data_IF_534791348580
#
_entry.id   IF_534791348580
#
_cell.length_a   1.000
_cell.length_b   1.000
_cell.length_c   1.000
_cell.angle_alpha   90.00
_cell.angle_beta   90.00
_cell.angle_gamma   90.00
#
_symmetry.space_group_name_H-M   'P 1'
#
loop_
_entity.id
_entity.type
_entity.pdbx_description
1 polymer ?
#
# COMPACT_ATOMS: atom_id res chain seq x y z
N UNK A 1 -12.51 -6.71 14.55
CA UNK A 1 -13.39 -5.87 13.70
C UNK A 1 -13.35 -5.30 12.87
N UNK A 2 -13.41 -5.86 11.98
CA UNK A 2 -13.04 -5.81 10.46
C UNK A 2 -14.51 -6.02 9.89
N UNK A 3 -15.25 -7.23 10.36
CA UNK A 3 -16.32 -7.53 10.51
C UNK A 3 -17.54 -6.62 10.06
N UNK A 4 -17.82 -5.72 10.76
CA UNK A 4 -19.05 -4.63 10.99
C UNK A 4 -19.12 -3.78 9.29
N UNK A 5 -17.96 -3.53 8.66
CA UNK A 5 -18.30 -2.49 7.83
C UNK A 5 -18.86 -3.65 6.55
N UNK A 6 -17.33 -4.47 6.74
CA UNK A 6 -17.62 -5.55 5.22
C UNK A 6 -19.19 -5.92 5.49
N UNK A 7 -19.83 -6.57 6.05
CA UNK A 7 -21.14 -6.93 6.02
C UNK A 7 -21.91 -6.10 5.88
N UNK A 8 -22.20 -5.08 6.02
CA UNK A 8 -22.66 -3.86 5.24
C UNK A 8 -22.58 -3.35 3.60
N UNK A 9 -21.71 -4.26 3.18
CA UNK A 9 -21.36 -4.23 1.32
C UNK A 9 -21.60 -5.51 0.61
N UNK A 10 -22.51 -6.22 0.55
CA UNK A 10 -22.73 -7.75 0.05
C UNK A 10 -22.21 -7.92 -0.90
N UNK A 11 -21.56 -6.79 -1.99
CA UNK A 11 -21.04 -7.32 -3.10
C UNK A 11 -19.72 -7.35 -2.73
N UNK A 12 -18.82 -7.27 -1.77
CA UNK A 12 -17.37 -6.80 -1.44
C UNK A 12 -17.30 -8.53 -0.51
N UNK A 13 -18.21 -8.60 0.17
CA UNK A 13 -18.27 -9.91 0.65
C UNK A 13 -18.19 -11.16 -0.16
N UNK A 14 -19.07 -10.87 -0.89
CA UNK A 14 -18.83 -11.96 -2.10
C UNK A 14 -17.66 -12.08 -2.72
N UNK A 15 -17.01 -10.80 -3.39
CA UNK A 15 -15.92 -11.29 -3.90
C UNK A 15 -14.50 -11.73 -3.38
N UNK A 16 -14.66 -11.26 -1.69
CA UNK A 16 -14.03 -11.83 -0.66
C UNK A 16 -13.88 -13.17 -0.33
N UNK A 17 -14.85 -14.04 -0.48
CA UNK A 17 -15.01 -15.36 -0.73
C UNK A 17 -14.83 -15.89 -1.85
N UNK A 18 -15.11 -15.71 -2.94
CA UNK A 18 -14.52 -15.90 -4.23
C UNK A 18 -12.67 -15.77 -4.09
N UNK A 19 -12.18 -14.68 -4.18
CA UNK A 19 -10.98 -14.45 -3.67
C UNK A 19 -10.52 -15.32 -2.97
N UNK A 20 -11.30 -15.94 -1.76
CA UNK A 20 -10.43 -16.68 -1.21
C UNK A 20 -10.38 -18.16 -1.44
N UNK A 21 -12.09 -18.48 -2.39
CA UNK A 21 -11.39 -19.87 -3.07
C UNK A 21 -10.73 -20.19 -4.52
N UNK A 22 -10.35 -18.74 -4.65
CA UNK A 22 -9.14 -18.65 -5.59
C UNK A 22 -7.90 -18.95 -5.37
N UNK A 23 -7.60 -18.37 -4.06
CA UNK A 23 -6.03 -18.74 -3.41
C UNK A 23 -5.74 -19.98 -2.63
N UNK A 24 -7.46 -20.45 -2.25
CA UNK A 24 -7.16 -22.37 -2.46
C UNK A 24 -6.40 -23.13 -3.51
N UNK A 25 -6.94 -22.50 -4.49
CA UNK A 25 -6.87 -23.23 -5.62
C UNK A 25 -5.19 -23.47 -6.62
N UNK A 26 -4.29 -21.75 -5.75
CA UNK A 26 -3.36 -21.35 -5.98
C UNK A 26 -3.62 -20.30 -7.55
N UNK A 27 -4.51 -19.86 -7.84
CA UNK A 27 -4.98 -19.35 -8.58
C UNK A 27 -4.74 -17.83 -8.51
N UNK A 28 -4.50 -16.95 -9.32
CA UNK A 28 -4.41 -15.42 -9.49
C UNK A 28 -5.36 -14.88 -9.06
N UNK A 29 -5.67 -14.04 -7.98
CA UNK A 29 -6.90 -13.26 -8.35
C UNK A 29 -6.26 -11.47 -7.59
N UNK A 30 -7.00 -10.65 -7.95
CA UNK A 30 -6.46 -9.62 -7.58
C UNK A 30 -7.07 -9.03 -6.75
N UNK A 31 -6.57 -8.67 -5.52
CA UNK A 31 -7.20 -8.49 -4.38
C UNK A 31 -7.15 -6.88 -4.04
N UNK A 32 -6.29 -6.33 -4.22
CA UNK A 32 -6.01 -4.70 -3.63
C UNK A 32 -5.44 -3.87 -5.37
N UNK A 33 -6.23 -2.79 -5.19
CA UNK A 33 -5.95 -1.67 -6.26
C UNK A 33 -5.18 -0.39 -5.06
N UNK A 34 -4.47 -0.11 -5.04
CA UNK A 34 -3.30 0.70 -4.68
C UNK A 34 -3.88 1.94 -5.13
N UNK A 35 -4.18 3.48 -5.73
CA UNK A 35 -4.18 4.76 -5.88
C UNK A 35 -3.00 5.39 -5.48
N UNK A 36 -2.28 6.00 -5.95
CA UNK A 36 -2.03 7.56 -5.81
C UNK A 36 -2.22 8.31 -7.02
N UNK A 37 -4.02 9.20 -6.48
CA UNK A 37 -4.17 9.86 -7.27
C UNK A 37 -3.64 11.25 -7.52
N UNK A 38 -2.67 11.77 -6.69
CA UNK A 38 -1.91 13.36 -6.61
C UNK A 38 -0.73 13.25 -5.43
N UNK A 39 0.23 13.33 -5.87
CA UNK A 39 1.61 13.77 -4.88
C UNK A 39 1.28 14.79 -3.95
N UNK A 40 0.83 15.83 -4.27
CA UNK A 40 0.71 16.88 -3.03
C UNK A 40 0.34 16.05 -1.93
N UNK A 41 1.54 16.87 -1.22
CA UNK A 41 1.65 16.43 0.04
C UNK A 41 1.84 17.55 1.27
N UNK A 42 1.40 18.02 2.39
CA UNK A 42 1.20 18.91 3.08
C UNK A 42 2.46 18.78 4.20
N UNK A 43 3.51 17.46 4.04
CA UNK A 43 4.47 17.13 4.75
C UNK A 43 5.76 16.71 4.19
N UNK A 44 6.92 17.07 4.27
CA UNK A 44 8.03 16.03 3.84
C UNK A 44 8.90 15.18 4.35
N UNK A 45 8.65 13.95 4.91
CA UNK A 45 8.85 13.35 5.32
C UNK A 45 10.32 12.69 4.87
N UNK A 46 10.82 12.19 5.72
CA UNK A 46 12.63 11.35 5.18
C UNK A 46 12.60 10.36 4.32
N UNK A 47 11.30 9.41 4.59
CA UNK A 47 11.13 8.20 3.71
C UNK A 47 10.82 8.45 2.27
N UNK A 48 10.10 9.64 2.21
CA UNK A 48 8.93 9.86 1.40
C UNK A 48 9.77 9.39 -0.29
N UNK A 49 9.02 8.78 -1.33
CA UNK A 49 8.90 8.06 -2.49
C UNK A 49 8.12 9.29 -3.31
N UNK A 50 6.68 9.55 -2.79
CA UNK A 50 5.75 10.01 -3.49
C UNK A 50 6.14 11.88 -4.26
N UNK A 51 7.21 12.42 -3.43
CA UNK A 51 7.96 13.68 -4.24
C UNK A 51 9.01 13.39 -5.81
N UNK A 52 9.05 12.16 -5.79
CA UNK A 52 9.85 12.01 -6.86
C UNK A 52 8.69 11.11 -7.88
N UNK A 53 7.80 10.59 -7.78
CA UNK A 53 6.72 10.12 -8.42
C UNK A 53 6.72 11.12 -9.73
N UNK A 54 6.78 11.17 -11.10
CA UNK A 54 5.94 12.06 -12.21
C UNK A 54 4.64 12.85 -11.36
N UNK A 55 5.00 14.14 -11.71
CA UNK A 55 4.10 15.34 -11.10
C UNK A 55 2.75 15.24 -12.18
N UNK A 56 3.08 14.65 -13.32
CA UNK A 56 2.19 14.60 -14.27
C UNK A 56 0.64 13.91 -13.74
N UNK A 57 -0.29 14.82 -13.07
CA UNK A 57 -1.45 14.47 -13.01
C UNK A 57 -2.62 14.42 -14.24
N UNK A 58 -2.96 12.75 -14.47
CA UNK A 58 -3.45 12.79 -15.83
C UNK A 58 -4.96 11.94 -15.61
N UNK A 59 -5.12 11.37 -13.88
CA UNK A 59 -5.93 10.63 -13.99
C UNK A 59 -7.29 11.76 -13.43
N UNK A 60 -8.50 11.90 -14.40
CA UNK A 60 -9.72 12.23 -13.73
C UNK A 60 -10.80 11.49 -12.93
N UNK A 61 -11.78 11.66 -12.11
CA UNK A 61 -12.41 11.18 -11.89
C UNK A 61 -13.62 9.65 -12.57
N UNK A 62 -13.77 10.13 -14.39
CA UNK A 62 -13.99 9.34 -14.90
C UNK A 62 -12.96 8.68 -15.48
N UNK A 63 -11.52 8.47 -15.61
CA UNK A 63 -10.83 7.47 -15.53
C UNK A 63 -10.73 6.72 -14.44
N UNK A 64 -10.86 7.34 -12.83
CA UNK A 64 -10.91 6.40 -11.82
C UNK A 64 -12.21 5.00 -12.06
N UNK A 65 -13.33 6.13 -12.65
CA UNK A 65 -14.62 5.25 -12.39
C UNK A 65 -14.06 4.06 -13.53
N UNK A 66 -13.88 4.32 -14.72
CA UNK A 66 -13.13 3.52 -15.97
C UNK A 66 -12.19 2.02 -14.87
N UNK A 67 -11.24 2.21 -14.23
CA UNK A 67 -10.17 1.67 -13.41
C UNK A 67 -11.32 0.68 -12.46
N UNK A 68 -12.04 1.38 -11.91
CA UNK A 68 -12.67 0.98 -10.63
C UNK A 68 -13.94 -0.44 -11.50
N UNK A 69 -14.42 -0.38 -12.26
CA UNK A 69 -15.19 -1.07 -13.49
C UNK A 69 -13.97 -1.89 -13.91
N UNK A 70 -12.79 -1.92 -14.39
CA UNK A 70 -12.06 -2.87 -14.74
C UNK A 70 -11.34 -3.72 -13.86
N UNK A 71 -11.16 -2.92 -12.44
CA UNK A 71 -10.51 -3.34 -11.32
C UNK A 71 -11.93 -4.71 -10.49
N UNK A 72 -12.76 -4.30 -10.43
CA UNK A 72 -14.41 -5.27 -10.43
C UNK A 72 -14.58 -6.30 -11.21
N UNK A 73 -14.40 -5.89 -12.61
CA UNK A 73 -13.88 -7.55 -13.49
C UNK A 73 -13.30 -8.37 -13.22
N UNK A 74 -12.03 -7.83 -12.50
CA UNK A 74 -10.87 -8.61 -12.44
C UNK A 74 -11.30 -9.33 -10.93
N UNK A 75 -12.31 -9.07 -10.27
CA UNK A 75 -12.23 -9.72 -8.69
C UNK A 75 -11.65 -8.63 -7.71
N UNK A 76 -11.40 -7.79 -7.78
CA UNK A 76 -11.08 -6.70 -7.23
C UNK A 76 -11.70 -6.54 -5.77
N UNK A 77 -11.40 -6.13 -4.40
CA UNK A 77 -12.08 -6.03 -3.51
C UNK A 77 -11.47 -5.29 -2.42
N UNK A 78 -10.42 -4.71 -2.72
CA UNK A 78 -10.19 -3.60 -2.27
C UNK A 78 -9.93 -2.79 -2.91
N UNK A 79 -10.20 -1.24 -2.26
CA UNK A 79 -9.21 0.25 -3.33
C UNK A 79 -8.67 0.51 -2.03
N UNK A 80 -7.37 1.10 -2.30
CA UNK A 80 -6.64 2.03 -1.08
C UNK A 80 -5.89 3.27 -1.54
N UNK A 81 -6.68 4.08 -1.00
CA UNK A 81 -6.03 5.81 -1.82
C UNK A 81 -4.92 5.64 -0.49
N UNK A 82 -3.58 6.43 -1.10
CA UNK A 82 -2.32 6.74 -0.76
C UNK A 82 -1.61 7.90 -1.90
N UNK A 83 -0.86 8.38 -1.46
CA UNK A 83 0.04 9.13 -2.53
C UNK A 83 0.62 9.97 -1.70
N UNK A 84 0.90 11.02 -2.11
CA UNK A 84 0.86 12.25 -1.36
C UNK A 84 0.07 12.48 -0.14
N UNK A 85 -0.79 13.24 0.07
CA UNK A 85 -2.11 13.37 1.27
C UNK A 85 -3.14 13.48 0.90
N UNK A 86 -3.89 12.23 1.03
CA UNK A 86 -5.38 11.96 0.35
C UNK A 86 -6.73 13.29 1.19
N UNK A 87 -6.20 13.42 2.55
CA UNK A 87 -6.76 14.73 3.24
C UNK A 87 -7.05 16.18 2.36
N UNK A 88 -6.12 16.34 1.68
CA UNK A 88 -5.88 17.76 1.10
C UNK A 88 -6.10 17.52 -0.17
N UNK A 89 -6.75 16.66 -1.01
CA UNK A 89 -6.84 16.77 -2.17
C UNK A 89 -8.47 17.14 -2.19
N UNK A 90 -8.42 18.47 -2.93
CA UNK A 90 -10.00 19.00 -3.13
C UNK A 90 -11.43 18.51 -4.06
N UNK A 91 -10.79 17.31 -4.23
CA UNK A 91 -12.04 16.19 -5.12
C UNK A 91 -11.85 14.66 -4.62
N UNK A 92 -11.46 14.92 -3.57
CA UNK A 92 -11.74 13.44 -2.86
C UNK A 92 -12.89 12.75 -2.87
N UNK A 93 -14.02 13.67 -2.87
CA UNK A 93 -15.39 13.37 -2.83
C UNK A 93 -15.49 12.76 -4.27
N UNK A 94 -15.41 13.54 -4.99
CA UNK A 94 -15.33 12.75 -6.37
C UNK A 94 -14.55 11.09 -6.67
N UNK A 95 -13.00 11.59 -5.92
CA UNK A 95 -12.79 10.27 -6.28
C UNK A 95 -13.14 9.12 -5.85
N UNK A 96 -13.55 9.57 -4.57
CA UNK A 96 -14.26 8.55 -3.78
C UNK A 96 -15.65 7.71 -4.36
N UNK A 97 -16.54 8.87 -4.59
CA UNK A 97 -17.52 8.48 -5.63
C UNK A 97 -16.75 7.93 -6.92
N UNK A 98 -16.34 8.07 -7.85
CA UNK A 98 -15.12 7.09 -9.19
C UNK A 98 -14.96 5.27 -8.53
N UNK A 99 -14.64 5.37 -7.44
CA UNK A 99 -13.91 4.08 -7.21
C UNK A 99 -15.34 3.75 -6.44
N UNK A 100 -16.44 3.60 -6.33
CA UNK A 100 -17.74 3.23 -6.08
C UNK A 100 -17.65 2.25 -4.91
N UNK A 101 -17.73 3.20 -4.08
CA UNK A 101 -17.50 2.26 -2.39
C UNK A 101 -17.97 1.33 -2.38
N UNK A 102 -19.16 1.00 -2.38
CA UNK A 102 -19.94 -0.71 -2.63
C UNK A 102 -19.87 -1.48 -3.99
N UNK A 103 -18.62 -0.95 -4.29
CA UNK A 103 -18.17 -2.13 -5.14
C UNK A 103 -16.80 -3.12 -4.35
N UNK A 104 -16.24 -1.87 -3.16
CA UNK A 104 -14.93 -2.14 -2.97
C UNK A 104 -14.28 -1.84 -1.41
N UNK A 105 -13.91 -2.57 -0.45
CA UNK A 105 -13.59 -1.85 1.07
C UNK A 105 -12.57 -0.69 0.85
N UNK A 106 -13.08 0.23 0.68
CA UNK A 106 -12.14 1.38 0.47
C UNK A 106 -11.19 1.60 1.75
N UNK A 107 -10.14 1.94 1.82
CA UNK A 107 -9.36 2.60 2.93
C UNK A 107 -8.46 3.62 2.24
N UNK A 108 -7.61 4.80 3.54
CA UNK A 108 -7.40 5.74 2.75
C UNK A 108 -5.81 5.63 3.64
N UNK A 109 -4.63 5.68 3.35
CA UNK A 109 -3.36 6.11 4.00
C UNK A 109 -2.99 7.95 4.11
N UNK A 110 -3.17 7.94 5.80
CA UNK A 110 -3.42 9.83 5.84
C UNK A 110 -2.03 9.89 6.85
N UNK A 111 -1.64 10.99 6.90
CA UNK A 111 -0.88 11.73 8.32
C UNK A 111 -1.62 12.21 9.30
N UNK A 112 -3.06 12.21 8.79
CA UNK A 112 -3.50 12.74 10.02
C UNK A 112 -4.05 14.09 10.83
N UNK A 113 -3.10 14.82 9.96
CA UNK A 113 -3.47 16.13 9.80
C UNK A 113 -4.50 17.08 9.81
N UNK A 114 -5.43 16.60 9.15
CA UNK A 114 -6.32 17.22 8.31
C UNK A 114 -8.01 16.08 8.71
N UNK A 115 -7.52 14.91 9.71
CA UNK A 115 -8.61 14.31 9.71
C UNK A 115 -9.01 14.61 11.30
N UNK A 116 -9.61 15.57 11.19
CA UNK A 116 -10.69 15.99 12.20
C UNK A 116 -12.30 15.01 12.77
N UNK A 117 -13.02 15.27 13.97
CA UNK A 117 -13.98 14.74 14.18
C UNK A 117 -15.32 14.71 12.86
N UNK A 118 -15.18 16.14 12.28
CA UNK A 118 -16.00 16.09 11.22
C UNK A 118 -15.59 15.60 10.25
N UNK A 119 -14.68 15.62 9.76
CA UNK A 119 -13.85 14.85 8.50
C UNK A 119 -14.20 13.61 8.43
N UNK A 120 -13.33 12.72 9.79
CA UNK A 120 -13.63 11.37 9.85
C UNK A 120 -15.22 10.61 9.54
N UNK A 121 -16.07 11.59 10.27
CA UNK A 121 -17.52 11.36 10.01
C UNK A 121 -17.69 11.75 8.39
N UNK A 122 -17.85 12.50 7.65
CA UNK A 122 -17.51 12.79 6.33
C UNK A 122 -17.24 11.23 5.62
N UNK A 123 -15.57 11.48 5.57
CA UNK A 123 -15.50 9.81 5.19
C UNK A 123 -16.37 8.41 5.14
N UNK A 124 -16.85 8.63 6.13
CA UNK A 124 -17.30 7.47 6.75
C UNK A 124 -18.52 7.17 6.08
N UNK A 125 -19.65 8.32 6.05
CA UNK A 125 -20.51 8.60 5.16
C UNK A 125 -20.35 8.41 3.83
N UNK A 126 -19.64 8.67 3.26
CA UNK A 126 -18.69 8.62 2.01
C UNK A 126 -18.27 6.63 1.46
N UNK A 127 -18.37 6.15 2.69
CA UNK A 127 -18.25 4.47 2.51
C UNK A 127 -16.46 3.98 2.71
N UNK A 128 -16.39 5.64 3.09
CA UNK A 128 -14.73 4.61 3.86
C UNK A 128 -14.91 3.56 4.64
N UNK A 129 -13.97 2.80 4.77
CA UNK A 129 -14.14 1.74 5.33
C UNK A 129 -13.14 1.54 6.60
N UNK A 130 -11.81 2.17 6.32
CA UNK A 130 -10.64 2.13 7.16
C UNK A 130 -9.86 3.44 6.97
N UNK A 131 -9.33 3.85 8.11
CA UNK A 131 -8.37 4.68 7.94
C UNK A 131 -6.65 3.86 8.67
N UNK A 132 -5.93 4.44 7.82
CA UNK A 132 -4.27 4.13 8.33
C UNK A 132 -3.53 5.39 8.64
N UNK A 133 -3.23 5.51 9.75
CA UNK A 133 -2.52 6.50 9.95
C UNK A 133 -1.34 6.49 10.22
N UNK A 134 -0.47 7.38 9.79
CA UNK A 134 0.91 7.03 9.49
C UNK A 134 1.35 7.71 11.31
N UNK A 135 2.23 6.60 11.90
CA UNK A 135 2.83 7.12 12.90
C UNK A 135 4.08 6.43 12.98
N UNK A 136 5.35 6.77 12.66
CA UNK A 136 6.37 5.89 13.42
C UNK A 136 7.24 5.74 14.26
N UNK A 137 6.88 7.16 15.33
CA UNK A 137 7.63 6.58 17.18
C UNK A 137 6.68 7.35 17.82
N UNK A 138 6.14 6.30 18.66
CA UNK A 138 5.67 6.56 19.88
C UNK A 138 6.36 8.05 20.83
N UNK A 139 7.79 8.49 20.67
CA UNK A 139 8.23 9.90 20.94
C UNK A 139 8.07 10.63 19.84
N UNK A 140 7.45 11.44 20.28
CA UNK A 140 6.61 12.68 19.40
C UNK A 140 7.78 13.54 18.90
N UNK A 141 9.33 14.14 19.46
CA UNK A 141 10.03 14.53 19.18
C UNK A 141 10.70 13.96 17.71
N UNK A 142 10.82 12.71 18.33
CA UNK A 142 11.44 11.56 16.88
C UNK A 142 10.30 11.23 15.64
N UNK A 143 9.05 11.48 16.06
CA UNK A 143 7.82 11.33 14.96
C UNK A 143 7.71 12.49 14.16
N UNK A 144 8.24 13.66 14.42
CA UNK A 144 7.92 15.00 13.99
C UNK A 144 8.80 14.97 13.11
N UNK A 145 10.19 14.87 13.60
CA UNK A 145 11.29 15.19 12.82
C UNK A 145 11.46 13.98 11.73
N UNK A 146 11.21 13.18 11.90
CA UNK A 146 11.09 12.02 10.78
C UNK A 146 10.04 12.50 9.83
N UNK A 147 9.02 12.61 10.22
CA UNK A 147 8.10 13.44 9.17
C UNK A 147 8.63 15.49 8.86
N UNK A 148 9.25 15.65 9.11
CA UNK A 148 10.03 16.73 9.09
C UNK A 148 8.82 17.98 9.17
N UNK A 149 7.76 17.48 10.68
CA UNK A 149 6.73 18.33 10.75
C UNK A 149 6.03 18.48 12.15
N UNK A 150 6.39 19.86 12.91
CA UNK A 150 5.77 19.87 14.30
C UNK A 150 4.70 19.71 14.47
N UNK A 151 4.17 18.89 15.43
CA UNK A 151 3.11 18.12 15.90
C UNK A 151 2.36 17.66 15.32
N UNK A 152 3.26 16.20 14.28
CA UNK A 152 2.60 15.86 13.51
C UNK A 152 2.18 14.23 14.65
N UNK A 153 3.13 14.03 15.59
CA UNK A 153 2.76 13.21 16.45
C UNK A 153 1.55 13.23 17.45
N UNK A 154 0.79 14.27 17.19
CA UNK A 154 -0.23 14.48 18.13
C UNK A 154 -0.75 14.34 17.45
N UNK A 155 -1.27 14.84 16.14
CA UNK A 155 -2.35 14.94 14.94
C UNK A 155 -2.65 13.41 14.68
N UNK A 156 -1.72 12.50 14.59
CA UNK A 156 -1.83 11.45 14.12
C UNK A 156 -2.67 10.45 15.33
N UNK A 157 -2.19 10.87 16.78
CA UNK A 157 -3.39 10.15 17.40
C UNK A 157 -4.24 10.22 17.32
N UNK A 158 -4.79 11.80 17.62
CA UNK A 158 -6.17 12.14 17.43
C UNK A 158 -6.98 11.58 16.44
N UNK A 159 -6.24 11.73 15.00
CA UNK A 159 -6.71 10.65 13.58
C UNK A 159 -7.20 9.42 14.02
N UNK A 160 -6.24 8.67 14.89
CA UNK A 160 -6.60 7.18 14.87
C UNK A 160 -8.26 7.31 15.60
N UNK A 161 -8.13 8.42 16.70
CA UNK A 161 -9.72 8.09 17.73
C UNK A 161 -10.54 8.75 16.76
N UNK A 162 -10.63 10.23 15.94
CA UNK A 162 -11.24 10.67 15.38
C UNK A 162 -11.76 8.99 14.05
N UNK A 163 -11.25 8.59 13.34
CA UNK A 163 -11.44 7.33 12.53
C UNK A 163 -12.61 6.22 13.49
N UNK A 164 -12.07 6.01 14.75
CA UNK A 164 -12.44 4.86 15.36
C UNK A 164 -14.29 5.62 15.79
N UNK A 165 -14.10 7.04 15.91
CA UNK A 165 -15.12 7.37 17.01
C UNK A 165 -16.25 7.26 15.35
N UNK A 166 -15.97 7.70 14.09
CA UNK A 166 -16.76 7.94 12.83
C UNK A 166 -16.96 6.39 13.06
N UNK A 167 -16.74 5.21 13.50
CA UNK A 167 -17.08 3.72 13.32
C UNK A 167 -16.07 3.09 12.41
N UNK A 168 -15.06 3.66 11.69
CA UNK A 168 -14.05 3.29 10.66
C UNK A 168 -13.08 2.15 11.24
N UNK A 169 -12.45 1.25 10.36
CA UNK A 169 -11.25 0.76 11.46
C UNK A 169 -10.45 1.86 11.18
N UNK A 170 -9.48 1.84 12.03
CA UNK A 170 -8.44 2.64 12.37
C UNK A 170 -6.91 1.46 12.52
N UNK A 171 -6.02 2.04 12.07
CA UNK A 171 -4.81 1.05 11.81
C UNK A 171 -3.58 2.22 12.24
N UNK A 172 -1.95 1.22 12.43
CA UNK A 172 -1.29 2.75 12.72
C UNK A 172 -0.41 1.75 11.90
N UNK A 173 -0.04 3.18 10.91
CA UNK A 173 0.97 2.05 9.82
C UNK A 173 2.36 3.26 10.54
N UNK A 174 3.49 2.11 10.62
CA UNK A 174 4.34 2.60 10.93
C UNK A 174 5.61 2.12 9.95
N UNK A 175 6.87 2.95 9.69
CA UNK A 175 7.81 2.42 9.08
C UNK A 175 9.01 1.32 9.78
N UNK A 176 8.76 0.68 9.18
CA UNK A 176 10.42 -0.50 10.22
C UNK A 176 11.65 0.04 9.30
N UNK A 177 12.84 0.18 9.70
CA UNK A 177 14.03 0.02 9.31
C UNK A 177 14.86 -0.87 10.18
N UNK A 178 15.99 -1.27 9.98
CA UNK A 178 17.31 -1.88 10.76
C UNK A 178 17.43 -1.03 11.86
N UNK A 179 17.12 0.07 11.63
CA UNK A 179 17.53 0.51 12.53
C UNK A 179 16.72 1.17 13.74
N UNK A 180 15.27 1.14 13.73
CA UNK A 180 14.06 1.59 14.54
C UNK A 180 13.89 -0.76 15.16
N UNK A 181 13.90 -0.92 14.21
CA UNK A 181 12.89 -2.64 14.98
C UNK A 181 13.06 -2.76 16.37
N UNK A 182 14.34 -2.87 16.59
CA UNK A 182 14.70 -3.14 17.94
C UNK A 182 14.55 -1.91 19.44
N UNK A 183 13.55 -0.88 18.64
CA UNK A 183 13.35 0.50 19.83
C UNK A 183 12.62 -0.21 20.35
N UNK A 184 12.54 0.36 21.67
CA UNK A 184 11.04 0.65 22.80
C UNK A 184 10.25 1.60 22.23
N UNK A 185 10.55 2.37 21.13
CA UNK A 185 8.99 3.08 20.44
C UNK A 185 8.39 2.67 19.54
N UNK A 186 8.95 0.98 18.83
CA UNK A 186 8.38 0.11 17.90
C UNK A 186 6.98 -0.26 19.52
N UNK A 187 8.06 -1.17 20.26
CA UNK A 187 7.28 -1.60 21.04
C UNK A 187 5.73 -0.69 22.19
N UNK A 188 6.56 0.37 22.38
CA UNK A 188 4.97 1.26 22.58
C UNK A 188 4.15 1.37 21.81
N UNK A 189 4.31 1.39 20.34
CA UNK A 189 3.14 1.60 19.09
C UNK A 189 2.81 0.30 19.62
N UNK A 190 2.91 -1.13 19.65
CA UNK A 190 2.47 -2.43 19.93
C UNK A 190 1.77 -2.72 21.04
N UNK A 191 1.61 -1.85 22.48
CA UNK A 191 1.45 -1.94 23.67
C UNK A 191 -0.42 -1.01 24.00
N UNK A 192 -0.13 -0.05 22.60
CA UNK A 192 -0.83 1.15 23.05
C UNK A 192 -1.66 1.14 21.69
N UNK A 193 -1.58 0.10 20.54
CA UNK A 193 -2.84 -0.12 19.95
C UNK A 193 -3.36 -1.40 20.25
N UNK A 194 -2.37 -2.38 21.09
CA UNK A 194 -3.19 -3.39 21.84
C UNK A 194 -4.56 -2.76 22.87
N UNK A 195 -3.96 -2.00 23.50
CA UNK A 195 -4.69 -1.31 24.39
C UNK A 195 -5.98 -0.70 24.06
N UNK A 196 -5.91 -0.07 22.65
CA UNK A 196 -6.88 0.48 22.06
C UNK A 196 -7.35 -0.43 21.15
N UNK A 197 -7.44 -1.22 20.91
CA UNK A 197 -7.74 -2.12 19.55
C UNK A 197 -7.67 -1.72 18.13
N UNK A 198 -6.50 -1.12 18.18
CA UNK A 198 -6.00 -0.91 16.65
C UNK A 198 -5.14 -1.97 16.23
N UNK A 199 -5.12 -2.35 15.04
CA UNK A 199 -4.07 -3.18 14.56
C UNK A 199 -2.80 -2.10 13.92
N UNK A 200 -1.36 -2.84 13.50
CA UNK A 200 -0.66 -2.16 12.93
C UNK A 200 0.01 -2.83 11.96
N UNK A 201 0.47 -1.76 11.01
CA UNK A 201 1.15 -1.78 9.43
C UNK A 201 2.16 -1.92 9.69
N UNK A 202 3.44 -2.64 9.57
CA UNK A 202 4.63 -2.59 9.27
C UNK A 202 5.00 -2.35 8.12
N UNK A 203 5.35 -1.00 7.59
CA UNK A 203 5.58 -1.01 6.18
C UNK A 203 7.18 -1.26 6.24
N UNK A 204 7.87 -1.48 5.57
CA UNK A 204 9.31 -2.24 5.11
C UNK A 204 9.98 -0.80 4.61
N UNK A 205 11.32 -0.92 5.36
CA UNK A 205 12.23 0.02 4.92
C UNK A 205 12.54 -0.24 3.18
N UNK A 206 12.23 0.12 2.40
CA UNK A 206 12.53 0.43 0.69
C UNK A 206 13.82 1.14 0.50
N UNK A 207 14.44 0.90 -0.36
CA UNK A 207 15.81 1.93 -1.12
C UNK A 207 15.27 2.61 -1.85
N UNK A 208 14.31 3.29 -2.09
CA UNK A 208 13.35 4.12 -2.74
C UNK A 208 12.93 5.27 -2.21
N UNK A 209 12.75 6.31 -3.24
CA UNK A 209 12.35 7.89 -3.03
C UNK A 209 13.42 8.34 -2.09
N UNK A 210 13.39 8.99 -1.51
CA UNK A 210 14.53 10.01 -0.18
C UNK A 210 15.51 8.50 0.00
N UNK A 211 15.05 7.58 0.28
CA UNK A 211 16.34 6.55 1.04
C UNK A 211 16.96 5.77 -0.68
N UNK A 212 16.69 6.07 -1.58
CA UNK A 212 17.12 5.51 -2.51
C UNK A 212 19.04 5.19 -2.38
N UNK A 213 19.05 3.98 -2.38
CA UNK A 213 21.01 3.68 -2.12
C UNK A 213 21.54 3.83 -0.43
N UNK A 214 20.31 3.99 0.70
CA UNK A 214 20.09 3.30 1.80
C UNK A 214 20.17 1.93 2.09
N UNK A 215 20.94 1.18 1.42
CA UNK A 215 20.50 -0.05 2.00
C UNK A 215 21.47 -0.55 3.37
N UNK A 216 21.77 0.41 4.37
CA UNK A 216 21.72 0.33 6.25
C UNK A 216 20.56 0.35 6.66
N UNK A 217 19.47 1.36 5.64
CA UNK A 217 17.83 1.23 6.19
C UNK A 217 17.50 -0.39 6.44
N UNK A 218 17.60 -1.38 5.34
CA UNK A 218 16.53 -2.29 5.02
C UNK A 218 16.95 -3.38 5.94
N UNK A 219 15.45 -4.41 6.11
CA UNK A 219 16.19 -5.11 6.95
C UNK A 219 16.86 -6.35 6.81
N UNK A 220 17.58 -6.89 7.85
CA UNK A 220 18.09 -8.09 7.87
C UNK A 220 17.69 -9.28 7.83
N UNK A 221 17.57 -10.23 7.75
CA UNK A 221 17.66 -11.84 8.35
C UNK A 221 17.25 -11.94 9.76
N UNK A 222 18.43 -11.54 10.98
CA UNK A 222 17.73 -11.46 11.92
C UNK A 222 16.68 -10.27 12.33
N UNK A 223 16.61 -9.07 11.34
CA UNK A 223 15.22 -8.42 11.85
C UNK A 223 13.89 -8.61 11.45
N UNK A 224 13.94 -9.68 10.30
CA UNK A 224 13.16 -10.73 9.66
C UNK A 224 12.63 -11.36 10.79
N UNK A 225 13.23 -12.04 11.55
CA UNK A 225 12.97 -12.95 12.49
C UNK A 225 12.68 -12.78 13.92
N UNK A 226 13.02 -11.49 14.36
CA UNK A 226 12.88 -11.12 15.07
C UNK A 226 11.22 -10.30 14.73
N UNK A 227 10.23 -9.76 14.11
CA UNK A 227 9.33 -9.31 13.26
C UNK A 227 8.65 -10.37 13.28
N UNK A 228 8.77 -11.86 13.11
CA UNK A 228 8.07 -12.60 13.03
C UNK A 228 7.50 -13.15 14.94
N UNK A 229 9.08 -12.93 15.50
CA UNK A 229 8.54 -13.21 17.33
C UNK A 229 7.44 -12.11 17.62
N UNK A 230 7.84 -10.98 17.23
CA UNK A 230 6.59 -9.72 17.76
C UNK A 230 5.25 -9.97 17.18
N UNK A 231 5.47 -10.40 15.57
CA UNK A 231 3.65 -10.74 15.30
C UNK A 231 3.20 -12.08 16.41
N UNK A 232 4.09 -13.06 16.47
CA UNK A 232 3.39 -14.27 17.44
C UNK A 232 2.86 -13.34 19.18
N UNK A 233 3.70 -12.27 19.35
CA UNK A 233 3.37 -11.65 20.56
C UNK A 233 2.23 -10.65 20.41
N UNK A 234 2.11 -10.07 19.34
CA UNK A 234 0.84 -9.15 19.23
C UNK A 234 0.04 -9.38 17.41
N UNK A 235 -0.57 -10.52 17.62
CA UNK A 235 -1.34 -10.91 16.46
C UNK A 235 -2.08 -10.44 15.79
N UNK A 236 -1.73 -8.77 16.02
CA UNK A 236 -2.87 -7.72 15.24
C UNK A 236 -1.67 -6.94 14.36
N UNK A 237 -0.39 -7.76 14.08
CA UNK A 237 1.11 -7.19 13.48
C UNK A 237 0.04 -7.46 11.81
N UNK A 238 0.08 -6.73 11.05
CA UNK A 238 0.18 -7.14 9.38
C UNK A 238 1.46 -6.37 8.88
N UNK A 239 1.54 -7.19 7.96
CA UNK A 239 2.80 -6.75 6.55
C UNK A 239 2.75 -7.56 5.31
N UNK A 240 3.02 -6.81 4.56
CA UNK A 240 2.87 -7.03 2.80
C UNK A 240 2.73 -8.49 2.97
N UNK A 241 3.91 -9.41 3.40
CA UNK A 241 4.37 -10.32 2.97
C UNK A 241 3.49 -11.57 4.15
N UNK A 242 2.76 -10.92 4.95
CA UNK A 242 1.95 -11.75 6.02
C UNK A 242 0.84 -12.55 5.40
N UNK A 243 0.74 -14.37 6.12
CA UNK A 243 -0.71 -14.90 6.15
C UNK A 243 -1.60 -13.84 5.78
N UNK A 244 -2.99 -14.19 4.66
CA UNK A 244 -3.98 -13.54 3.80
C UNK A 244 -5.39 -14.93 4.47
N UNK A 245 -5.62 -14.95 4.56
CA UNK A 245 -6.89 -15.83 5.18
C UNK A 245 -6.56 -17.19 5.58
N UNK A 246 -4.93 -17.26 6.51
CA UNK A 246 -4.43 -18.34 6.86
C UNK A 246 -3.86 -18.72 5.31
N UNK A 247 -3.49 -18.33 4.24
CA UNK A 247 -2.36 -18.13 3.21
C UNK A 247 -1.26 -17.45 3.43
N UNK A 248 -0.07 -18.61 3.24
CA UNK A 248 1.25 -17.65 2.77
C UNK A 248 1.39 -17.98 1.62
N UNK A 249 0.88 -16.60 0.96
CA UNK A 249 1.54 -16.09 -0.37
C UNK A 249 2.94 -15.09 -0.52
N UNK A 250 3.71 -14.83 0.00
CA UNK A 250 4.81 -14.34 0.33
C UNK A 250 4.55 -13.22 -0.23
N UNK A 251 5.74 -12.12 -1.36
CA UNK A 251 5.84 -11.04 -1.91
C UNK A 251 4.10 -11.30 -2.57
N UNK A 252 3.35 -9.91 -2.19
CA UNK A 252 2.53 -9.65 -2.94
C UNK A 252 2.44 -8.82 -4.37
N UNK A 253 3.47 -8.52 -4.93
CA UNK A 253 4.14 -8.05 -6.02
C UNK A 253 3.12 -8.84 -6.99
N UNK A 254 2.29 -7.39 -8.12
CA UNK A 254 1.40 -8.21 -9.00
C UNK A 254 0.21 -9.24 -8.18
N UNK A 255 0.42 -10.03 -7.74
CA UNK A 255 0.32 -11.53 -7.14
C UNK A 255 -0.93 -11.18 -6.01
N UNK A 256 -1.96 -9.95 -6.01
CA UNK A 256 -2.74 -9.65 -5.52
C UNK A 256 -3.06 -7.81 -4.93
N UNK A 257 -1.74 -7.32 -5.38
CA UNK A 257 -1.97 -5.93 -5.05
C UNK A 257 -0.98 -5.23 -6.42
N UNK A 258 -1.47 -4.09 -6.74
CA UNK A 258 -0.75 -3.27 -8.05
C UNK A 258 -1.35 -1.69 -7.65
N UNK A 259 -0.66 -1.04 -7.84
CA UNK A 259 -0.41 0.63 -7.63
C UNK A 259 -0.09 1.26 -8.97
N UNK A 260 -1.68 2.11 -8.83
CA UNK A 260 -1.65 3.72 -9.89
C UNK A 260 -1.06 4.72 -9.68
N UNK A 261 -0.12 5.13 -10.44
CA UNK A 261 0.28 6.22 -10.15
C UNK A 261 -0.38 7.75 -10.71
N UNK A 262 -0.28 8.96 -10.45
CA UNK A 262 -0.86 9.95 -10.79
C UNK A 262 -1.10 10.07 -12.18
N UNK A 263 -0.10 9.71 -13.15
CA UNK A 263 -0.13 9.38 -14.82
C UNK A 263 -0.63 8.28 -15.00
N UNK A 264 -1.05 7.25 -14.85
CA UNK A 264 -2.15 6.48 -14.91
C UNK A 264 -0.92 5.24 -15.09
N UNK A 265 -0.18 5.13 -14.59
CA UNK A 265 1.13 3.84 -14.64
C UNK A 265 0.93 2.67 -13.92
N UNK A 266 0.58 1.28 -14.37
CA UNK A 266 0.06 0.41 -13.29
C UNK A 266 1.79 -0.37 -12.50
N UNK A 267 2.01 0.14 -11.18
CA UNK A 267 3.31 -0.77 -10.89
C UNK A 267 2.81 -2.25 -10.47
N UNK A 268 4.09 -2.73 -10.05
CA UNK A 268 3.52 -4.40 -9.71
C UNK A 268 3.41 -3.97 -8.21
N UNK A 269 3.89 -3.02 -7.33
CA UNK A 269 3.62 -2.15 -6.21
C UNK A 269 4.58 -0.76 -5.96
N UNK A 270 3.81 -0.22 -4.76
CA UNK A 270 4.11 1.14 -4.62
C UNK A 270 5.80 1.01 -4.55
N UNK A 271 6.88 0.00 -4.39
CA UNK A 271 8.03 0.78 -4.19
C UNK A 271 9.06 -0.07 -5.08
N UNK A 272 8.56 -0.66 -6.22
CA UNK A 272 9.07 -0.82 -6.98
C UNK A 272 8.39 -0.33 -8.77
N UNK A 273 9.48 1.14 -8.94
CA UNK A 273 8.81 1.58 -9.63
C UNK A 273 9.12 1.95 -11.31
N UNK A 274 8.40 0.25 -11.49
CA UNK A 274 8.89 0.45 -13.13
C UNK A 274 7.53 0.00 -13.28
N UNK A 275 7.19 0.94 -14.56
CA UNK A 275 5.68 1.23 -15.40
C UNK A 275 5.88 -0.62 -15.59
N UNK A 276 4.74 -1.32 -16.04
CA UNK A 276 3.78 -2.47 -16.45
C UNK A 276 3.22 -1.75 -17.83
N UNK A 277 2.91 -0.54 -17.67
CA UNK A 277 1.89 0.32 -18.94
C UNK A 277 1.17 0.64 -18.19
N UNK A 278 0.22 1.52 -19.04
CA UNK A 278 -0.91 2.72 -19.00
C UNK A 278 -1.99 2.64 -18.94
N UNK A 279 -2.68 2.84 -17.93
CA UNK A 279 -4.58 2.47 -17.73
C UNK A 279 -5.15 3.79 -19.25
N UNK A 280 -4.20 4.47 -19.37
CA UNK A 280 -5.04 5.50 -20.22
C UNK A 280 -4.90 5.17 -21.50
N UNK A 281 -4.17 4.12 -21.99
CA UNK A 281 -3.39 3.58 -23.41
C UNK A 281 -3.77 2.36 -23.60
N UNK A 282 -4.21 1.49 -22.39
CA UNK A 282 -4.54 -0.49 -23.08
C UNK A 282 -5.48 -1.00 -21.69
N UNK A 283 -6.16 -2.02 -22.03
CA UNK A 283 -6.45 -2.17 -20.64
C UNK A 283 -5.97 -2.82 -19.50
N UNK A 284 -6.42 -2.96 -18.48
CA UNK A 284 -5.75 -3.21 -17.13
C UNK A 284 -5.21 -4.63 -17.12
N UNK A 285 -6.68 -5.61 -17.72
CA UNK A 285 -6.15 -6.88 -18.00
C UNK A 285 -4.62 -7.35 -18.92
N UNK A 286 -4.63 -6.62 -19.82
CA UNK A 286 -3.22 -6.73 -20.66
C UNK A 286 -1.98 -6.61 -19.86
N UNK A 287 -2.44 -5.36 -19.14
CA UNK A 287 -0.78 -4.77 -18.75
C UNK A 287 -0.70 -5.64 -17.54
N UNK A 288 -1.61 -6.38 -16.44
CA UNK A 288 -1.37 -7.42 -15.59
C UNK A 288 -0.90 -8.80 -16.22
N UNK A 289 -1.12 -9.01 -17.56
CA UNK A 289 -0.38 -10.78 -18.36
C UNK A 289 0.89 -10.11 -18.50
N UNK A 290 1.12 -8.82 -19.14
CA UNK A 290 2.67 -8.43 -19.23
C UNK A 290 2.97 -8.37 -18.18
N UNK A 291 2.92 -8.12 -17.03
CA UNK A 291 3.25 -8.34 -15.82
C UNK A 291 3.74 -9.86 -15.41
N UNK A 292 3.18 -10.42 -15.47
CA UNK A 292 3.23 -11.78 -14.94
C UNK A 292 4.49 -12.90 -16.03
N UNK A 293 4.76 -11.81 -16.81
CA UNK A 293 5.92 -12.60 -17.94
C UNK A 293 7.19 -12.34 -17.05
N UNK A 294 7.38 -11.49 -16.41
CA UNK A 294 8.64 -10.62 -15.44
C UNK A 294 8.52 -12.23 -14.34
N UNK A 295 9.61 -13.01 -14.21
CA UNK A 295 9.69 -14.33 -13.26
C UNK A 295 9.50 -13.93 -12.16
N UNK A 296 10.20 -12.65 -11.54
CA UNK A 296 10.13 -12.52 -10.31
C UNK A 296 8.91 -12.07 -9.57
N UNK A 297 7.52 -11.58 -10.47
CA UNK A 297 6.40 -11.30 -10.08
C UNK A 297 5.61 -12.37 -11.04
N UNK A 298 5.78 -13.71 -11.05
CA UNK A 298 4.80 -15.03 -11.14
C UNK A 298 5.17 -16.04 -9.99
N UNK A 299 6.62 -15.94 -9.60
CA UNK A 299 6.78 -17.20 -8.65
C UNK A 299 6.90 -16.89 -7.90
N UNK A 300 6.26 -17.85 -6.41
CA UNK A 300 6.35 -16.98 -5.29
C UNK A 300 7.64 -16.94 -4.85
N UNK A 301 7.62 -15.50 -4.07
CA UNK A 301 8.89 -15.16 -3.21
C UNK A 301 8.35 -15.13 -1.66
N UNK A 302 9.23 -15.55 -0.79
CA UNK A 302 8.58 -15.65 0.78
C UNK A 302 8.93 -14.26 1.52
N UNK A 303 9.91 -13.67 0.83
CA UNK A 303 10.41 -12.34 1.48
C UNK A 303 9.87 -10.96 0.13
N UNK A 304 9.41 -10.05 1.33
CA UNK A 304 9.71 -8.80 0.16
C UNK A 304 11.02 -8.58 -0.60
N UNK A 305 10.69 -8.41 -1.61
CA UNK A 305 11.21 -7.95 -2.99
C UNK A 305 12.15 -6.95 -2.66
N UNK A 306 11.39 -5.88 -2.48
CA UNK A 306 11.57 -4.14 -2.40
C UNK A 306 12.51 -4.38 -1.11
N UNK A 307 11.96 -5.06 -0.32
CA UNK A 307 12.78 -4.37 1.33
C UNK A 307 13.96 -5.32 1.26
N UNK A 308 13.94 -6.85 1.23
CA UNK A 308 14.75 -7.41 1.95
C UNK A 308 15.57 -8.55 1.00
N UNK A 309 15.39 -8.00 -0.48
CA UNK A 309 15.74 -8.77 -1.73
C UNK A 309 17.09 -8.23 -2.31
N UNK A 310 18.27 -8.48 -1.37
CA UNK A 310 19.20 -8.00 -1.85
C UNK A 310 19.53 -7.92 -3.27
N UNK A 311 19.52 -9.11 -4.28
CA UNK A 311 19.92 -8.96 -5.68
C UNK A 311 18.87 -8.74 -6.65
N UNK A 312 17.53 -8.78 -5.96
CA UNK A 312 16.53 -7.45 -6.71
C UNK A 312 16.56 -6.38 -6.72
N UNK A 313 16.71 -5.96 -5.72
CA UNK A 313 16.75 -4.42 -5.36
C UNK A 313 18.12 -3.71 -5.96
N UNK A 314 19.62 -4.48 -5.81
CA UNK A 314 20.26 -4.19 -6.88
C UNK A 314 20.54 -3.81 -8.14
N UNK A 315 19.27 -4.85 -8.79
CA UNK A 315 19.81 -5.41 -10.43
C UNK A 315 18.63 -4.34 -10.63
N UNK A 316 17.55 -4.20 -10.31
CA UNK A 316 15.87 -3.61 -10.39
C UNK A 316 15.65 -1.65 -9.94
N UNK A 317 16.25 -2.20 -8.59
CA UNK A 317 15.35 -0.47 -8.24
C UNK A 317 16.93 0.32 -7.96
N UNK A 318 18.05 0.27 -8.35
CA UNK A 318 19.05 0.59 -8.44
C UNK A 318 18.93 1.78 -10.10
N UNK A 319 18.72 0.80 -10.69
CA UNK A 319 18.16 1.88 -12.16
C UNK A 319 17.41 2.99 -11.52
N UNK A 320 16.56 3.42 -11.01
CA UNK A 320 15.22 4.26 -10.67
C UNK A 320 16.79 5.93 -9.97
N UNK A 321 17.52 5.39 -9.72
CA UNK A 321 18.43 6.37 -8.62
C UNK A 321 18.11 8.19 -8.84
N UNK A 322 18.66 8.10 -10.20
CA UNK A 322 18.81 9.29 -10.72
C UNK A 322 18.11 9.79 -11.98
N UNK A 323 16.75 9.11 -12.16
CA UNK A 323 15.50 9.17 -13.37
C UNK A 323 14.27 9.58 -12.49
N UNK A 324 13.26 9.91 -13.61
CA UNK A 324 11.91 10.56 -13.44
C UNK A 324 11.25 9.08 -12.94
N UNK A 325 10.96 8.83 -12.23
CA UNK A 325 9.68 7.38 -12.14
C UNK A 325 8.71 7.89 -12.49
N UNK A 326 8.19 6.24 -12.73
CA UNK A 326 8.46 5.00 -12.99
C UNK A 326 9.07 5.45 -14.43
N UNK A 327 10.13 3.89 -14.54
CA UNK A 327 10.56 3.43 -15.57
C UNK A 327 10.24 2.75 -16.50
N UNK A 328 10.24 2.61 -17.92
CA UNK A 328 9.48 1.60 -18.64
C UNK A 328 9.89 0.31 -18.40
N UNK A 329 8.47 -0.67 -19.27
CA UNK A 329 8.95 -2.29 -18.52
C UNK A 329 10.09 -2.53 -19.51
N UNK A 330 10.55 -1.94 -20.34
CA UNK A 330 11.64 -2.35 -21.68
C UNK A 330 13.04 -2.19 -20.93
N UNK A 331 12.92 -0.83 -20.55
CA UNK A 331 14.20 -0.52 -19.90
C UNK A 331 14.64 -1.27 -18.64
N UNK A 332 13.60 -2.14 -17.83
CA UNK A 332 13.59 -2.42 -16.70
C UNK A 332 14.03 -3.41 -17.29
N UNK A 333 13.19 -4.54 -18.03
CA UNK A 333 13.92 -6.15 -17.58
C UNK A 333 14.05 -6.25 -19.47
N UNK A 334 14.99 -7.33 -19.40
CA UNK A 334 16.19 -8.18 -19.87
C UNK A 334 14.88 -9.51 -20.69
N UNK A 335 15.51 -9.79 -21.50
CA UNK A 335 14.63 -11.52 -22.00
C UNK A 335 15.16 -12.60 -21.16
N UNK A 336 15.93 -12.48 -20.30
CA UNK A 336 16.62 -13.44 -19.70
C UNK A 336 15.15 -13.02 -18.30
N UNK A 337 14.90 -11.96 -18.11
CA UNK A 337 14.06 -11.53 -16.63
C UNK A 337 12.51 -12.22 -17.20
N UNK A 338 12.18 -12.98 -18.15
CA UNK A 338 10.90 -13.22 -18.93
C UNK A 338 10.67 -14.54 -19.12
N UNK A 339 9.19 -14.56 -18.91
CA UNK A 339 9.16 -16.40 -19.56
C UNK A 339 8.71 -15.99 -20.80
N UNK A 340 9.31 -16.96 -21.82
CA UNK A 340 8.67 -16.70 -23.55
C UNK A 340 7.09 -17.20 -23.14
N UNK A 341 6.79 -17.94 -22.59
CA UNK A 341 4.87 -18.29 -22.79
C UNK A 341 4.35 -16.95 -22.13
N UNK A 342 3.28 -16.77 -22.93
CA UNK A 342 2.09 -15.98 -22.14
C UNK A 342 1.53 -16.77 -20.98
N UNK A 343 1.48 -16.13 -19.98
CA UNK A 343 1.01 -16.53 -18.73
C UNK A 343 -0.76 -16.65 -18.89
N UNK A 344 -0.57 -18.54 -18.36
CA UNK A 344 -2.00 -19.14 -18.44
C UNK A 344 -3.34 -18.41 -17.74
N UNK A 345 -4.17 -17.47 -18.70
CA UNK A 345 -5.56 -17.05 -18.45
C UNK A 345 -6.00 -15.70 -17.22
N UNK A 346 -5.99 -14.78 -17.28
CA UNK A 346 -6.67 -13.99 -16.48
C UNK A 346 -8.64 -14.25 -16.35
#
# INVERSE_FOLDING_TARGET
>A
MERKSVLKKPRVLQKMIRYRERMKKREYALQLVELNYNNACNYNCEHCFSHFLSKEQKLTPARIRDLSAQADQLGAWQFHLQGGEPLIWPDLDEVLAAIDPEKFYVFLTTNGWMLTQEKAHHLAGLGVDKISVSLDSFNAAEHDAFRKQPGAYQKAMDALFHAKAAGMQANINTVITHQNIHSDSVIQILEFAKQHQFTVLFVIATSSGKWVGRTDLLITPEDANHILKLKEAYPFIHRDIFPLFDFEWGCRTLNGLIYITPSGDVLSCPFIHISLGNILNEPLREILQRGWRVKYFRDHVPHCLAGEDRLFIEKFMGKTKDIVIPISFNEAFSKDDLYDEEPLGL
#
